data_IF_196517628994
#
_entry.id   IF_196517628994
#
_cell.length_a   1.000
_cell.length_b   1.000
_cell.length_c   1.000
_cell.angle_alpha   90.00
_cell.angle_beta   90.00
_cell.angle_gamma   90.00
#
_symmetry.space_group_name_H-M   'P 1'
#
loop_
_entity.id
_entity.type
_entity.pdbx_description
1 polymer ?
#
# COMPACT_ATOMS: atom_id res chain seq x y z
N UNK A 1 9.98 -10.75 -1.73
CA UNK A 1 11.12 -10.83 -1.34
C UNK A 1 11.27 -10.22 -0.44
N UNK A 2 10.41 -9.02 0.10
CA UNK A 2 9.89 -7.83 0.94
C UNK A 2 9.18 -8.98 2.06
N UNK A 3 8.27 -9.47 1.97
CA UNK A 3 7.22 -10.40 2.65
C UNK A 3 8.28 -11.57 3.17
N UNK A 4 9.10 -11.65 3.24
CA UNK A 4 9.69 -12.83 3.71
C UNK A 4 11.14 -12.36 5.04
N UNK A 5 11.75 -11.16 4.49
CA UNK A 5 12.45 -10.50 5.56
C UNK A 5 11.38 -9.60 6.49
N UNK A 6 10.10 -9.35 6.33
CA UNK A 6 9.32 -8.87 6.89
C UNK A 6 8.88 -10.30 8.28
N UNK A 7 8.97 -10.77 7.84
CA UNK A 7 8.52 -12.21 8.77
C UNK A 7 9.36 -12.57 9.71
N UNK A 8 10.89 -12.46 9.74
CA UNK A 8 11.84 -12.72 10.66
C UNK A 8 12.33 -11.81 11.61
N UNK A 9 11.90 -10.30 11.25
CA UNK A 9 11.98 -9.53 12.05
C UNK A 9 11.07 -9.40 13.00
N UNK A 10 10.17 -9.28 12.55
CA UNK A 10 8.37 -8.80 13.89
C UNK A 10 8.43 -10.23 14.54
N UNK A 11 9.25 -11.44 14.20
CA UNK A 11 9.49 -12.57 15.08
C UNK A 11 10.71 -12.37 15.95
N UNK A 12 11.65 -12.06 15.44
CA UNK A 12 12.67 -11.61 16.46
C UNK A 12 12.03 -10.59 17.39
N UNK A 13 11.88 -9.64 17.33
CA UNK A 13 11.05 -8.01 18.12
C UNK A 13 10.12 -9.33 18.75
N UNK A 14 9.80 -10.07 18.24
CA UNK A 14 8.40 -10.37 19.37
C UNK A 14 9.29 -11.53 20.48
N UNK A 15 10.03 -12.03 20.37
CA UNK A 15 11.18 -12.46 20.83
C UNK A 15 11.67 -11.46 21.84
N UNK A 16 12.46 -10.47 21.08
CA UNK A 16 12.85 -9.80 22.34
C UNK A 16 11.78 -9.35 23.48
N UNK A 17 10.85 -8.23 23.20
CA UNK A 17 9.94 -7.77 23.83
C UNK A 17 9.46 -9.01 24.95
N UNK A 18 9.13 -10.96 24.18
CA UNK A 18 8.90 -11.57 25.13
C UNK A 18 9.80 -11.97 26.26
N UNK A 19 11.61 -11.94 25.95
CA UNK A 19 12.99 -12.31 26.75
C UNK A 19 13.36 -10.28 27.76
N UNK A 20 12.31 -9.41 27.27
CA UNK A 20 12.94 -8.47 28.34
C UNK A 20 11.48 -8.42 29.12
N UNK A 21 10.14 -9.18 28.77
CA UNK A 21 9.24 -9.15 30.15
C UNK A 21 9.58 -10.32 30.87
N UNK A 22 10.25 -11.55 30.55
CA UNK A 22 10.65 -12.45 31.56
C UNK A 22 11.95 -11.88 32.58
N UNK A 23 12.80 -11.20 31.94
CA UNK A 23 13.76 -10.67 32.58
C UNK A 23 13.37 -9.44 33.67
N UNK A 24 12.85 -9.05 33.31
CA UNK A 24 12.56 -8.01 34.26
C UNK A 24 11.07 -8.17 35.39
N UNK A 25 10.96 -9.56 35.05
CA UNK A 25 9.42 -10.11 35.79
C UNK A 25 8.28 -9.16 35.33
N UNK A 26 8.06 -8.40 34.28
CA UNK A 26 6.87 -7.61 33.77
C UNK A 26 5.64 -8.81 32.99
N UNK A 27 4.60 -8.78 33.44
CA UNK A 27 3.48 -9.19 33.46
C UNK A 27 3.11 -8.37 31.77
N UNK A 28 2.90 -9.44 30.90
CA UNK A 28 1.99 -9.13 29.31
C UNK A 28 2.11 -9.93 28.63
N UNK A 29 1.67 -10.16 27.38
CA UNK A 29 1.41 -11.43 26.43
C UNK A 29 1.69 -10.77 25.18
N UNK A 30 3.10 -11.10 24.39
CA UNK A 30 3.13 -10.79 23.14
C UNK A 30 2.68 -11.95 22.07
N UNK A 31 1.73 -11.05 21.20
CA UNK A 31 1.19 -12.11 19.72
C UNK A 31 2.16 -11.59 18.36
N UNK A 32 2.58 -12.37 18.28
CA UNK A 32 3.18 -12.59 16.90
C UNK A 32 1.97 -13.00 15.76
N UNK A 33 1.37 -12.38 14.75
CA UNK A 33 0.99 -12.10 13.56
C UNK A 33 1.53 -12.47 12.26
N UNK A 34 0.70 -13.59 11.87
CA UNK A 34 1.39 -13.97 10.15
C UNK A 34 0.34 -13.17 9.30
N UNK A 35 0.04 -12.15 9.05
CA UNK A 35 -0.61 -11.72 8.03
C UNK A 35 -0.20 -11.47 6.26
N UNK A 36 -0.58 -12.70 5.86
CA UNK A 36 -0.78 -13.17 4.23
C UNK A 36 -0.92 -11.95 3.02
N UNK A 37 -0.81 -11.80 2.05
CA UNK A 37 -1.45 -11.26 0.60
C UNK A 37 -1.79 -9.96 1.04
N UNK A 38 -0.67 -8.74 1.85
CA UNK A 38 -1.12 -7.17 2.36
C UNK A 38 -0.98 -7.12 0.39
N UNK A 39 -0.15 -7.34 -0.58
CA UNK A 39 -0.26 -7.14 -2.14
C UNK A 39 -1.26 -7.12 -2.86
N UNK A 40 -2.49 -7.71 -1.89
CA UNK A 40 -3.42 -7.68 -2.97
C UNK A 40 -5.00 -9.01 -2.16
N UNK A 41 -4.74 -9.37 -1.05
CA UNK A 41 -5.47 -10.15 -0.56
C UNK A 41 -6.08 -9.69 0.77
N UNK A 42 -5.32 -8.32 1.51
CA UNK A 42 -5.91 -7.96 2.64
C UNK A 42 -6.39 -8.62 4.10
N UNK A 43 -5.56 -9.52 4.18
CA UNK A 43 -5.18 -10.38 5.19
C UNK A 43 -5.79 -9.87 6.48
N UNK A 44 -5.18 -8.42 6.92
CA UNK A 44 -5.52 -7.94 7.92
C UNK A 44 -6.98 -7.22 7.77
N UNK A 45 -7.67 -7.06 6.83
CA UNK A 45 -8.67 -6.92 6.92
C UNK A 45 -9.93 -8.00 6.92
N UNK A 46 -9.79 -8.87 6.65
CA UNK A 46 -10.47 -10.36 6.59
C UNK A 46 -9.88 -10.48 8.39
N UNK A 47 -9.07 -10.26 8.93
CA UNK A 47 -8.83 -10.82 10.84
C UNK A 47 -9.66 -9.57 11.16
N UNK A 48 -9.78 -8.42 10.64
CA UNK A 48 -10.48 -7.28 11.60
C UNK A 48 -12.22 -7.86 11.83
N UNK A 49 -12.35 -8.53 10.02
CA UNK A 49 -13.99 -8.76 10.29
C UNK A 49 -14.41 -9.64 11.13
N UNK A 50 -13.26 -10.91 11.52
CA UNK A 50 -12.89 -12.10 12.15
C UNK A 50 -12.91 -11.71 13.40
N UNK A 51 -12.74 -10.57 14.28
CA UNK A 51 -12.18 -10.00 15.50
C UNK A 51 -11.14 -10.57 15.99
N UNK A 52 -10.11 -10.51 15.54
CA UNK A 52 -8.88 -10.79 16.00
C UNK A 52 -7.74 -9.91 16.73
N UNK A 53 -8.31 -8.91 16.53
CA UNK A 53 -7.28 -7.37 16.71
C UNK A 53 -8.10 -6.93 18.22
N UNK A 54 -9.45 -7.11 18.33
CA UNK A 54 -10.08 -6.87 19.42
C UNK A 54 -9.92 -6.38 21.13
N UNK A 55 -9.05 -7.48 20.97
CA UNK A 55 -8.28 -8.04 22.67
C UNK A 55 -6.91 -7.45 22.41
N UNK A 56 -6.55 -6.91 21.84
CA UNK A 56 -4.99 -5.91 21.88
C UNK A 56 -5.11 -4.76 22.62
N UNK A 57 -4.19 -4.12 23.63
CA UNK A 57 -3.56 -3.00 23.96
C UNK A 57 -3.06 -2.23 22.87
N UNK A 58 -2.38 -2.81 22.28
CA UNK A 58 -1.36 -2.10 21.22
C UNK A 58 -0.93 -2.57 19.84
N UNK A 59 -0.85 -2.13 18.75
CA UNK A 59 -0.26 -3.04 17.92
C UNK A 59 0.77 -1.90 17.14
N UNK A 60 1.99 -2.97 17.17
CA UNK A 60 2.83 -2.24 16.40
C UNK A 60 3.53 -3.32 14.97
N UNK A 61 4.16 -2.32 14.21
CA UNK A 61 4.47 -2.46 12.49
C UNK A 61 5.65 -2.07 12.43
N UNK A 62 6.37 -2.48 11.42
CA UNK A 62 6.72 -1.62 10.17
C UNK A 62 6.89 -1.94 8.92
N UNK A 63 7.38 -0.60 8.00
CA UNK A 63 7.70 -0.89 6.74
C UNK A 63 8.95 -0.84 6.33
N UNK A 64 9.31 -1.13 4.70
CA UNK A 64 10.80 -0.83 4.24
C UNK A 64 10.03 0.26 3.26
N UNK A 65 10.96 1.05 3.41
CA UNK A 65 10.96 2.49 2.63
C UNK A 65 11.86 3.15 2.29
N UNK A 66 12.16 4.37 1.76
CA UNK A 66 13.18 5.09 1.58
C UNK A 66 13.45 6.36 2.83
N UNK A 67 12.84 6.39 3.73
CA UNK A 67 13.19 7.14 4.44
C UNK A 67 13.15 5.88 6.00
N UNK A 68 13.80 6.89 6.97
CA UNK A 68 13.71 6.47 8.76
C UNK A 68 13.09 7.01 8.93
N UNK A 69 11.72 7.09 9.78
CA UNK A 69 10.59 8.05 10.10
C UNK A 69 9.72 6.91 11.36
N UNK A 70 9.14 7.73 11.75
CA UNK A 70 7.58 7.10 12.27
C UNK A 70 6.26 8.19 11.38
N UNK A 71 5.47 6.43 11.18
CA UNK A 71 4.76 6.56 9.95
C UNK A 71 3.61 7.69 10.74
N UNK A 72 2.53 8.71 10.30
CA UNK A 72 2.02 9.29 10.88
C UNK A 72 0.75 9.04 9.30
N UNK A 73 -0.30 9.78 9.88
CA UNK A 73 -1.16 10.72 9.45
C UNK A 73 -2.20 9.14 8.58
N UNK A 74 -3.00 10.08 7.78
CA UNK A 74 -3.90 8.96 7.32
C UNK A 74 -3.68 8.25 5.43
N UNK A 75 -3.88 7.38 4.90
CA UNK A 75 -4.12 6.70 4.08
C UNK A 75 -5.11 6.72 3.58
N UNK A 76 -5.38 6.06 1.72
CA UNK A 76 -6.23 5.70 1.25
C UNK A 76 -6.95 4.59 1.64
N UNK A 77 -8.37 4.08 1.93
CA UNK A 77 -9.12 3.47 1.93
C UNK A 77 -8.91 2.79 0.32
N UNK A 78 -9.32 1.76 0.05
CA UNK A 78 -9.54 0.99 -1.02
C UNK A 78 -10.45 -0.41 -1.04
N UNK A 79 -10.88 -0.10 -2.54
CA UNK A 79 -11.95 -0.92 -2.45
C UNK A 79 -11.51 -1.95 -3.92
N UNK A 80 -11.49 -3.08 -4.52
CA UNK A 80 -11.82 -3.65 -4.97
C UNK A 80 -12.68 -4.83 -5.65
N UNK A 81 -13.06 -5.09 -6.75
CA UNK A 81 -13.94 -5.09 -7.47
C UNK A 81 -13.63 -5.59 -9.17
N UNK A 82 -13.86 -7.02 -8.91
CA UNK A 82 -14.01 -7.50 -10.62
C UNK A 82 -15.17 -7.98 -10.64
N UNK A 83 -15.06 -7.46 -12.29
CA UNK A 83 -16.94 -7.55 -13.12
C UNK A 83 -16.13 -8.47 -14.18
N UNK A 84 -17.24 -9.35 -14.34
CA UNK A 84 -17.29 -10.65 -15.39
C UNK A 84 -18.53 -10.11 -16.11
N UNK A 85 -18.34 -9.77 -17.28
CA UNK A 85 -19.66 -9.74 -18.26
C UNK A 85 -19.59 -11.46 -19.46
N UNK A 86 -21.10 -11.41 -19.35
CA UNK A 86 -21.10 -12.52 -20.57
C UNK A 86 -22.06 -11.91 -21.56
N UNK A 87 -21.83 -12.32 -22.80
CA UNK A 87 -22.20 -12.46 -23.80
C UNK A 87 -22.36 -13.58 -25.03
N UNK A 88 -22.50 -13.47 -25.74
CA UNK A 88 -23.35 -14.10 -26.65
C UNK A 88 -22.09 -14.38 -27.69
N UNK A 89 -21.38 -15.85 -28.01
CA UNK A 89 -20.30 -15.58 -29.91
C UNK A 89 -21.10 -15.45 -30.61
N UNK A 90 -20.20 -14.96 -31.92
CA UNK A 90 -21.00 -14.99 -32.61
C UNK A 90 -19.66 -14.86 -34.38
N UNK A 91 -19.31 -15.22 -35.52
CA UNK A 91 -18.73 -15.07 -36.44
C UNK A 91 -19.15 -13.65 -36.87
N UNK A 92 -17.51 -12.89 -36.47
CA UNK A 92 -17.51 -11.15 -36.36
C UNK A 92 -18.29 -10.44 -38.14
N UNK A 93 -18.07 -11.24 -38.76
CA UNK A 93 -18.23 -11.10 -40.19
C UNK A 93 -19.46 -11.69 -40.84
N UNK A 94 -19.78 -12.85 -40.06
CA UNK A 94 -20.90 -14.01 -40.97
C UNK A 94 -21.77 -13.39 -40.03
N UNK A 95 -21.74 -13.36 -39.27
CA UNK A 95 -23.45 -13.57 -38.83
C UNK A 95 -23.56 -12.58 -37.32
N UNK A 96 -22.71 -11.21 -37.31
CA UNK A 96 -22.57 -10.38 -36.32
C UNK A 96 -23.81 -10.28 -35.84
N UNK A 97 -25.07 -9.95 -36.09
CA UNK A 97 -26.48 -9.77 -35.43
C UNK A 97 -26.43 -10.39 -34.44
N UNK A 98 -26.02 -11.59 -34.05
CA UNK A 98 -26.49 -13.07 -33.51
C UNK A 98 -25.31 -12.68 -32.22
N UNK A 99 -24.01 -12.29 -32.29
CA UNK A 99 -23.06 -11.37 -31.00
C UNK A 99 -23.83 -10.73 -30.17
N UNK A 100 -23.03 -10.68 -28.88
CA UNK A 100 -23.36 -9.93 -27.84
C UNK A 100 -21.64 -9.90 -27.32
N UNK A 101 -21.29 -8.59 -27.95
CA UNK A 101 -19.90 -8.37 -27.19
C UNK A 101 -20.11 -8.28 -25.60
N UNK A 102 -19.25 -9.20 -24.15
CA UNK A 102 -18.86 -8.67 -23.04
C UNK A 102 -17.39 -8.11 -23.27
N UNK A 103 -16.57 -8.13 -24.51
CA UNK A 103 -15.70 -6.96 -24.29
C UNK A 103 -15.97 -5.63 -24.52
N UNK A 104 -16.93 -5.56 -25.57
CA UNK A 104 -17.81 -4.04 -25.76
C UNK A 104 -18.39 -3.66 -24.41
N UNK A 105 -18.84 -4.23 -23.62
CA UNK A 105 -19.40 -3.99 -22.56
C UNK A 105 -18.05 -3.61 -21.18
N UNK A 106 -16.78 -4.78 -21.09
CA UNK A 106 -15.59 -3.90 -20.67
C UNK A 106 -15.52 -2.45 -20.81
N UNK A 107 -15.31 -2.44 -22.44
CA UNK A 107 -14.73 -0.79 -22.75
C UNK A 107 -15.83 0.00 -22.52
N UNK A 108 -16.61 -0.02 -22.47
CA UNK A 108 -18.05 0.90 -22.41
C UNK A 108 -17.86 1.17 -21.05
N UNK A 109 -17.59 0.25 -20.22
CA UNK A 109 -16.90 0.14 -18.69
C UNK A 109 -16.67 1.38 -17.95
N UNK A 110 -15.32 0.96 -19.19
CA UNK A 110 -14.03 2.11 -18.51
C UNK A 110 -13.78 3.05 -19.56
N UNK A 111 -15.05 3.22 -20.32
CA UNK A 111 -14.86 4.83 -20.98
C UNK A 111 -16.08 5.53 -19.99
N UNK A 112 -17.22 4.80 -19.22
CA UNK A 112 -18.32 5.40 -18.53
C UNK A 112 -17.62 6.12 -16.88
N UNK A 113 -16.18 5.50 -16.88
CA UNK A 113 -15.70 5.49 -15.54
C UNK A 113 -14.72 6.94 -15.92
N UNK A 114 -14.41 7.47 -16.91
CA UNK A 114 -13.44 8.30 -17.39
C UNK A 114 -14.33 9.62 -17.22
N UNK A 115 -15.59 9.18 -17.78
CA UNK A 115 -16.92 10.45 -17.34
C UNK A 115 -17.34 10.54 -15.99
N UNK A 116 -17.34 9.93 -14.70
CA UNK A 116 -17.02 9.78 -13.78
C UNK A 116 -15.96 10.49 -13.31
N UNK A 117 -14.53 10.30 -13.57
CA UNK A 117 -13.72 11.38 -12.94
C UNK A 117 -13.82 12.81 -13.12
N UNK A 118 -15.16 12.97 -14.03
CA UNK A 118 -15.47 14.95 -14.01
C UNK A 118 -16.03 15.40 -12.47
N UNK A 119 -16.62 14.69 -11.70
CA UNK A 119 -17.72 14.22 -10.93
C UNK A 119 -17.51 13.63 -9.72
N UNK A 120 -15.99 13.37 -9.28
CA UNK A 120 -15.19 12.62 -7.64
C UNK A 120 -14.94 13.89 -7.56
N UNK A 121 -13.93 13.24 -5.99
CA UNK A 121 -13.37 14.28 -4.93
C UNK A 121 -11.93 14.30 -5.83
N UNK A 122 -11.08 15.00 -6.04
CA UNK A 122 -9.99 15.32 -6.23
C UNK A 122 -9.23 14.42 -5.91
N UNK A 123 -9.31 14.09 -4.58
CA UNK A 123 -8.39 12.87 -3.85
C UNK A 123 -9.12 11.23 -4.15
N UNK A 124 -9.45 11.39 -4.53
CA UNK A 124 -10.15 9.84 -5.01
C UNK A 124 -9.56 9.29 -6.52
N UNK A 125 -9.71 7.86 -6.58
CA UNK A 125 -8.97 7.48 -7.40
C UNK A 125 -9.66 6.44 -8.22
N UNK A 126 -9.94 6.38 -9.23
CA UNK A 126 -10.15 4.92 -10.18
C UNK A 126 -9.10 4.12 -10.25
N UNK A 127 -9.10 2.93 -10.45
CA UNK A 127 -7.66 2.36 -11.65
C UNK A 127 -8.13 0.86 -12.13
N UNK A 128 -8.28 0.85 -12.99
CA UNK A 128 -8.68 -0.45 -14.03
C UNK A 128 -7.80 -1.36 -14.47
N UNK A 129 -7.98 -2.95 -14.32
CA UNK A 129 -7.17 -4.02 -15.38
C UNK A 129 -7.93 -4.50 -16.32
N UNK A 130 -8.07 -5.04 -17.43
CA UNK A 130 -8.44 -5.85 -18.23
C UNK A 130 -7.88 -7.35 -17.72
N UNK A 131 -8.69 -8.31 -17.25
CA UNK A 131 -7.99 -9.60 -16.86
C UNK A 131 -8.45 -10.65 -17.63
N UNK A 132 -9.30 -10.47 -18.26
CA UNK A 132 -9.62 -11.23 -19.92
C UNK A 132 -10.55 -10.68 -20.91
N UNK A 133 -9.90 -10.91 -22.20
CA UNK A 133 -10.46 -9.71 -23.36
C UNK A 133 -11.30 -10.87 -23.89
N UNK A 134 -11.49 -12.05 -23.58
CA UNK A 134 -12.23 -12.71 -24.84
C UNK A 134 -11.70 -13.83 -25.55
N UNK A 135 -10.40 -13.74 -25.61
CA UNK A 135 -9.73 -14.28 -26.75
C UNK A 135 -8.97 -13.63 -27.21
N UNK A 136 -8.08 -13.70 -28.59
CA UNK A 136 -7.28 -13.11 -28.92
C UNK A 136 -7.52 -12.90 -30.43
N UNK A 137 -8.92 -13.93 -30.98
CA UNK A 137 -9.41 -13.78 -32.51
C UNK A 137 -10.48 -13.07 -32.56
N UNK A 138 -10.18 -11.64 -33.50
CA UNK A 138 -11.09 -10.43 -33.70
C UNK A 138 -12.46 -11.18 -34.56
N UNK A 139 -12.11 -12.23 -35.00
CA UNK A 139 -13.11 -12.39 -36.10
C UNK A 139 -14.29 -12.96 -35.27
N UNK A 140 -14.13 -13.17 -33.83
CA UNK A 140 -15.17 -13.80 -33.25
C UNK A 140 -15.92 -12.61 -32.14
N UNK A 141 -17.00 -12.88 -32.01
CA UNK A 141 -17.34 -12.08 -30.85
C UNK A 141 -16.76 -12.31 -29.25
N UNK A 142 -16.92 -11.38 -28.69
CA UNK A 142 -16.00 -12.38 -27.40
C UNK A 142 -17.49 -12.64 -26.06
N UNK A 143 -17.51 -13.69 -26.31
CA UNK A 143 -18.70 -14.49 -25.18
C UNK A 143 -18.55 -13.93 -23.90
N UNK A 144 -17.11 -13.93 -23.30
CA UNK A 144 -17.13 -13.42 -21.90
C UNK A 144 -16.04 -12.71 -22.08
N UNK A 145 -15.80 -11.45 -21.06
CA UNK A 145 -14.64 -10.18 -20.41
C UNK A 145 -14.50 -10.43 -19.27
N UNK A 146 -13.70 -10.02 -18.56
CA UNK A 146 -13.51 -9.10 -17.20
C UNK A 146 -12.45 -7.83 -17.17
N UNK A 147 -13.10 -7.46 -15.65
CA UNK A 147 -11.92 -6.17 -16.00
C UNK A 147 -12.07 -5.71 -14.08
N UNK A 148 -10.75 -5.59 -13.43
CA UNK A 148 -10.96 -5.64 -11.99
C UNK A 148 -10.53 -4.05 -12.02
N UNK A 149 -11.33 -3.35 -11.10
CA UNK A 149 -11.55 -1.86 -10.60
C UNK A 149 -10.54 -2.22 -9.09
N UNK A 150 -10.50 -1.10 -9.00
CA UNK A 150 -9.94 -0.43 -7.56
C UNK A 150 -10.20 1.02 -7.56
N UNK A 151 -10.91 1.03 -6.60
CA UNK A 151 -12.26 2.37 -6.26
C UNK A 151 -11.08 2.74 -4.99
N UNK A 152 -10.71 4.59 -4.63
CA UNK A 152 -9.43 4.54 -3.51
C UNK A 152 -10.30 6.19 -3.32
N UNK A 153 -10.51 6.56 -1.88
CA UNK A 153 -10.76 7.68 -1.19
C UNK A 153 -9.95 7.87 0.04
N UNK A 154 -9.84 9.05 0.36
CA UNK A 154 -9.11 9.20 1.80
C UNK A 154 -10.23 8.52 2.85
N UNK A 155 -11.62 8.32 2.87
CA UNK A 155 -12.56 7.44 4.05
C UNK A 155 -12.89 6.63 3.12
N UNK A 156 -13.30 5.63 3.90
CA UNK A 156 -14.03 4.34 3.37
C UNK A 156 -15.23 4.37 3.29
N UNK A 157 -15.97 5.73 4.18
CA UNK A 157 -17.52 5.69 3.58
C UNK A 157 -17.38 6.70 1.85
N UNK A 158 -16.54 7.37 1.46
CA UNK A 158 -16.02 7.77 0.41
C UNK A 158 -15.94 6.78 -0.67
N UNK A 159 -15.50 6.05 -0.26
CA UNK A 159 -14.94 5.02 -1.55
C UNK A 159 -16.14 3.84 -1.63
N UNK A 160 -17.07 3.57 -0.45
CA UNK A 160 -18.35 2.96 -0.51
C UNK A 160 -18.93 3.62 -1.82
N UNK A 161 -19.25 4.74 -1.40
CA UNK A 161 -20.19 5.22 -2.44
C UNK A 161 -20.15 5.98 -3.54
N UNK A 162 -18.73 6.27 -3.90
CA UNK A 162 -18.22 5.92 -4.93
C UNK A 162 -17.93 4.68 -6.08
N UNK A 163 -17.93 3.37 -5.50
CA UNK A 163 -17.71 2.69 -5.75
C UNK A 163 -19.56 1.51 -6.08
N UNK A 164 -20.34 2.68 -5.57
CA UNK A 164 -21.65 2.35 -6.02
C UNK A 164 -22.05 3.22 -7.47
N UNK A 165 -21.13 4.15 -7.88
CA UNK A 165 -21.24 4.59 -8.78
C UNK A 165 -20.70 4.21 -9.95
N UNK A 166 -19.21 3.42 -10.30
CA UNK A 166 -18.82 2.13 -10.48
C UNK A 166 -19.82 1.08 -11.14
N UNK A 167 -20.66 0.64 -9.75
CA UNK A 167 -21.43 -0.41 -10.33
C UNK A 167 -22.51 -0.07 -11.27
N UNK A 168 -22.97 1.22 -11.29
CA UNK A 168 -23.96 1.54 -12.09
C UNK A 168 -23.29 2.12 -13.17
N UNK A 169 -22.36 1.81 -13.70
CA UNK A 169 -21.90 2.25 -14.93
C UNK A 169 -21.38 1.04 -16.03
N UNK A 170 -21.64 -0.58 -14.74
CA UNK A 170 -20.87 -1.91 -14.71
C UNK A 170 -22.50 -2.30 -15.71
N UNK A 171 -23.88 -1.85 -14.77
CA UNK A 171 -24.83 -1.95 -15.42
C UNK A 171 -25.35 -0.98 -16.49
N UNK A 172 -24.95 -0.08 -16.66
CA UNK A 172 -24.82 0.71 -17.94
C UNK A 172 -24.80 -0.28 -19.23
N UNK A 173 -23.89 -0.07 -18.74
CA UNK A 173 -22.35 -1.09 -20.19
C UNK A 173 -23.16 -2.37 -20.72
N UNK A 174 -23.26 -3.24 -19.03
CA UNK A 174 -23.97 -4.19 -19.46
C UNK A 174 -25.30 -4.51 -20.47
N UNK A 175 -26.28 -3.27 -20.05
CA UNK A 175 -27.47 -2.86 -20.54
C UNK A 175 -27.37 -2.37 -22.03
N UNK A 176 -26.46 -1.67 -22.52
CA UNK A 176 -26.18 -1.10 -23.49
C UNK A 176 -25.52 -2.19 -24.51
N UNK A 177 -24.92 -3.46 -24.68
CA UNK A 177 -24.56 -4.20 -24.98
C UNK A 177 -25.42 -5.74 -24.77
N UNK A 178 -26.40 -5.78 -24.23
CA UNK A 178 -27.16 -6.68 -23.74
C UNK A 178 -26.43 -8.29 -23.52
N UNK A 179 -25.44 -7.56 -22.70
CA UNK A 179 -24.75 -8.69 -22.04
C UNK A 179 -25.28 -9.06 -20.59
N UNK A 180 -24.59 -9.90 -19.56
CA UNK A 180 -25.00 -9.93 -18.42
C UNK A 180 -23.64 -9.66 -17.86
N UNK A 181 -23.57 -9.63 -15.95
CA UNK A 181 -22.26 -9.26 -15.50
C UNK A 181 -22.41 -10.12 -14.41
N UNK A 182 -21.69 -10.36 -13.46
CA UNK A 182 -21.80 -10.65 -12.34
C UNK A 182 -20.22 -9.84 -11.76
N UNK A 183 -20.24 -9.34 -10.25
CA UNK A 183 -19.53 -8.73 -9.88
C UNK A 183 -18.82 -9.55 -7.81
N UNK A 184 -17.74 -9.35 -8.27
CA UNK A 184 -17.37 -9.93 -7.54
C UNK A 184 -16.70 -9.12 -6.28
N UNK A 185 -16.74 -9.01 -5.45
CA UNK A 185 -16.13 -8.27 -4.46
C UNK A 185 -14.78 -9.11 -3.84
N UNK A 186 -12.94 -8.20 -4.29
CA UNK A 186 -11.93 -8.86 -3.99
C UNK A 186 -11.88 -8.75 -2.64
N UNK A 187 -11.18 -7.72 -2.14
CA UNK A 187 -10.84 -6.62 -0.90
C UNK A 187 -11.29 -5.38 -0.95
N UNK A 188 -11.16 -5.04 0.43
CA UNK A 188 -11.10 -3.71 0.85
C UNK A 188 -10.60 -3.67 2.26
N UNK A 189 -9.62 -2.19 1.89
CA UNK A 189 -8.91 -1.58 3.03
C UNK A 189 -9.41 -0.45 3.84
N UNK A 190 -9.60 0.12 5.24
CA UNK A 190 -9.90 1.12 6.03
C UNK A 190 -8.25 2.15 5.56
N UNK A 191 -8.94 3.28 5.33
CA UNK A 191 -7.79 4.65 5.72
C UNK A 191 -7.09 4.34 7.16
N UNK A 192 -6.65 4.53 7.30
CA UNK A 192 -5.10 4.39 8.62
C UNK A 192 -5.74 5.96 9.40
N UNK A 193 -5.41 4.95 10.93
CA UNK A 193 -5.80 6.10 12.13
C UNK A 193 -4.83 6.03 13.03
N UNK A 194 -4.14 7.74 13.07
CA UNK A 194 -3.06 7.84 13.30
C UNK A 194 -2.96 7.35 15.44
N UNK A 195 -1.92 7.39 16.06
CA UNK A 195 -1.83 7.32 17.55
C UNK A 195 -0.79 8.33 18.05
N UNK A 196 -0.83 9.34 17.92
CA UNK A 196 0.24 9.84 18.47
C UNK A 196 0.93 10.03 19.78
N UNK A 197 0.07 8.93 20.62
CA UNK A 197 0.63 8.92 22.03
C UNK A 197 1.72 7.53 21.59
N UNK A 198 1.38 6.66 20.60
CA UNK A 198 2.34 5.20 20.49
C UNK A 198 3.49 6.02 19.69
N UNK A 199 3.18 6.75 18.27
CA UNK A 199 4.02 7.31 18.03
C UNK A 199 5.40 8.12 18.52
N UNK A 200 5.00 8.73 19.35
CA UNK A 200 6.26 9.66 20.29
C UNK A 200 7.28 8.37 21.40
N UNK A 201 6.34 7.27 21.56
CA UNK A 201 6.86 6.23 22.19
C UNK A 201 7.86 5.84 21.67
N UNK A 202 7.82 5.27 19.68
CA UNK A 202 8.62 4.85 18.71
C UNK A 202 9.62 5.53 18.44
N UNK A 203 8.99 6.88 18.19
CA UNK A 203 10.15 8.07 17.72
C UNK A 203 11.17 8.47 19.30
N UNK A 204 10.74 8.18 20.41
CA UNK A 204 12.02 8.39 21.82
C UNK A 204 12.98 7.50 21.42
N UNK A 205 12.52 5.44 20.80
CA UNK A 205 13.10 4.93 20.67
C UNK A 205 13.63 4.85 19.42
N UNK A 206 13.58 5.12 18.47
CA UNK A 206 14.32 5.18 17.62
C UNK A 206 15.28 6.47 17.06
N UNK A 207 15.29 7.53 18.74
CA UNK A 207 16.23 8.14 18.59
C UNK A 207 17.26 8.04 19.72
N UNK A 208 16.90 7.32 20.44
CA UNK A 208 17.92 6.44 21.37
C UNK A 208 18.73 5.39 20.34
N UNK A 209 18.31 4.39 19.38
CA UNK A 209 18.85 3.96 18.96
C UNK A 209 19.51 3.81 17.93
N UNK A 210 19.05 5.05 17.33
CA UNK A 210 19.64 5.90 15.37
C UNK A 210 19.26 5.13 14.73
N UNK A 211 19.40 5.43 13.76
CA UNK A 211 19.05 4.85 12.04
C UNK A 211 20.31 3.49 11.56
N UNK A 212 19.57 2.99 10.52
CA UNK A 212 20.91 2.32 10.37
C UNK A 212 22.21 2.70 9.51
N UNK A 213 23.18 2.50 9.80
CA UNK A 213 24.71 2.89 9.26
C UNK A 213 24.90 2.38 8.12
N UNK A 214 24.94 2.95 7.05
CA UNK A 214 25.28 2.25 5.56
C UNK A 214 26.98 2.73 5.41
N UNK A 215 27.79 1.60 4.83
CA UNK A 215 28.89 2.00 4.54
C UNK A 215 29.09 2.50 3.34
N UNK A 216 31.09 3.35 2.65
CA UNK A 216 30.88 3.79 1.54
C UNK A 216 30.36 2.86 0.07
N UNK A 217 30.95 1.80 0.51
CA UNK A 217 30.33 0.87 -0.53
C UNK A 217 28.31 0.65 -0.75
N UNK A 218 28.20 0.84 -0.19
CA UNK A 218 26.72 1.00 0.28
C UNK A 218 25.69 2.02 -0.16
N UNK A 219 26.75 3.04 0.15
CA UNK A 219 26.10 4.56 -0.40
C UNK A 219 26.38 4.72 -1.63
N UNK A 220 27.64 4.50 -2.30
CA UNK A 220 27.77 4.47 -3.82
C UNK A 220 27.29 3.16 -4.50
N UNK A 221 26.52 2.24 -4.40
CA UNK A 221 25.84 1.85 -4.72
C UNK A 221 24.30 2.23 -5.09
N UNK A 222 23.82 3.01 -3.89
CA UNK A 222 22.84 4.08 -3.88
C UNK A 222 22.58 5.19 -4.25
N UNK A 223 23.80 5.60 -4.52
CA UNK A 223 23.99 7.12 -5.80
C UNK A 223 24.18 6.46 -6.96
N UNK A 224 24.63 5.04 -7.46
CA UNK A 224 24.79 5.07 -9.02
C UNK A 224 23.10 4.30 -9.45
N UNK A 225 21.95 3.86 -8.39
CA UNK A 225 20.97 3.32 -8.56
C UNK A 225 20.29 4.72 -8.54
N UNK A 226 20.32 5.69 -7.86
CA UNK A 226 19.42 6.86 -8.14
C UNK A 226 19.72 7.62 -9.30
N UNK A 227 20.79 7.15 -9.76
CA UNK A 227 20.74 8.01 -11.33
C UNK A 227 20.54 7.39 -12.27
N UNK A 228 19.02 6.22 -12.05
CA UNK A 228 18.89 5.26 -12.85
C UNK A 228 17.27 5.97 -12.94
N UNK A 229 17.01 7.21 -12.10
CA UNK A 229 15.62 7.29 -11.92
C UNK A 229 15.18 8.39 -11.48
N UNK A 230 14.16 9.62 -11.56
CA UNK A 230 14.53 11.18 -10.90
C UNK A 230 14.01 10.79 -9.54
N UNK A 231 15.37 11.20 -8.96
CA UNK A 231 15.37 11.08 -7.22
C UNK A 231 15.03 13.11 -7.07
N UNK A 232 14.56 13.46 -7.50
CA UNK A 232 13.88 14.76 -7.03
C UNK A 232 13.25 15.06 -6.12
N UNK A 233 12.75 13.73 -5.40
CA UNK A 233 11.76 14.00 -4.34
C UNK A 233 12.14 14.10 -2.90
N UNK A 234 11.44 14.64 -1.87
CA UNK A 234 12.14 14.69 -0.46
C UNK A 234 11.11 13.70 -0.05
N UNK A 235 12.08 12.73 0.86
CA UNK A 235 11.43 11.43 1.16
C UNK A 235 10.40 11.94 2.93
N UNK A 236 9.53 11.25 2.97
CA UNK A 236 8.57 11.16 3.84
C UNK A 236 7.83 11.89 4.14
N UNK A 237 6.37 11.30 5.02
CA UNK A 237 4.99 12.05 5.15
C UNK A 237 5.51 13.50 5.85
N UNK A 238 5.97 14.21 6.81
CA UNK A 238 6.03 15.81 7.23
C UNK A 238 6.84 16.36 5.59
N UNK A 239 7.38 15.89 4.86
CA UNK A 239 7.27 16.34 3.63
C UNK A 239 7.36 16.64 2.84
N UNK A 240 6.10 15.54 2.30
CA UNK A 240 4.88 15.53 1.88
C UNK A 240 3.59 16.42 2.07
N UNK A 241 4.01 16.89 3.28
CA UNK A 241 2.38 17.69 3.71
C UNK A 241 2.98 19.22 4.76
N UNK A 242 4.03 19.25 4.76
CA UNK A 242 5.16 20.55 5.31
C UNK A 242 5.74 21.30 5.08
N UNK A 243 5.57 22.18 4.04
CA UNK A 243 6.76 22.79 3.33
C UNK A 243 7.97 23.30 4.17
N UNK A 244 7.95 23.80 5.67
CA UNK A 244 8.81 23.55 6.81
C UNK A 244 9.51 22.52 7.04
N UNK A 245 8.76 21.30 6.95
CA UNK A 245 9.55 19.99 7.26
C UNK A 245 10.24 19.56 6.49
N UNK A 246 9.60 19.75 4.84
CA UNK A 246 10.55 19.80 3.70
C UNK A 246 11.63 20.41 3.51
N UNK A 247 11.88 21.60 3.98
CA UNK A 247 13.05 22.34 3.79
C UNK A 247 13.94 22.14 4.97
N UNK A 248 13.57 20.96 6.34
CA UNK A 248 14.58 20.78 6.98
C UNK A 248 14.96 19.98 6.67
N UNK A 249 14.15 18.23 5.99
CA UNK A 249 14.79 17.58 5.17
C UNK A 249 15.60 17.66 4.50
N UNK A 250 14.86 18.27 3.35
CA UNK A 250 16.12 18.28 2.35
C UNK A 250 17.68 19.45 2.86
N UNK A 251 17.65 19.81 4.10
CA UNK A 251 19.17 20.51 4.36
C UNK A 251 19.52 18.93 5.32
N UNK A 252 18.71 18.53 6.12
CA UNK A 252 19.58 16.94 6.25
C UNK A 252 19.74 15.71 5.22
N UNK A 253 19.17 15.91 4.09
CA UNK A 253 19.80 14.77 3.09
C UNK A 253 20.77 15.23 2.51
N UNK A 254 20.87 16.75 2.02
CA UNK A 254 22.17 17.26 1.90
C UNK A 254 23.43 17.68 2.84
N UNK A 255 23.30 17.23 3.94
CA UNK A 255 24.44 17.62 4.90
C UNK A 255 24.62 15.92 4.51
N UNK A 256 23.82 14.76 4.62
CA UNK A 256 24.16 13.08 4.86
C UNK A 256 24.74 12.80 3.38
N UNK A 257 24.81 13.81 2.15
CA UNK A 257 25.39 13.48 1.00
C UNK A 257 25.52 12.58 -0.07
N UNK A 258 24.60 11.73 0.27
CA UNK A 258 24.08 10.49 -0.31
C UNK A 258 22.68 10.21 -0.50
N UNK A 259 22.02 9.68 -1.90
CA UNK A 259 20.93 9.31 -1.94
C UNK A 259 20.12 8.45 -1.08
N UNK A 260 20.65 7.74 -0.25
CA UNK A 260 19.99 7.07 1.39
C UNK A 260 19.70 7.96 2.47
N UNK A 261 18.75 7.42 2.90
CA UNK A 261 18.12 8.15 3.97
C UNK A 261 18.81 7.83 5.23
N UNK A 262 19.98 8.06 5.71
CA UNK A 262 21.10 7.96 6.47
C UNK A 262 20.97 8.56 7.86
N UNK A 263 19.30 8.99 8.26
CA UNK A 263 19.03 10.16 8.84
C UNK A 263 17.26 9.74 9.81
N UNK A 264 17.25 10.09 11.07
CA UNK A 264 15.65 9.70 11.23
C UNK A 264 14.93 11.39 11.30
N UNK A 265 14.06 11.47 10.38
CA UNK A 265 13.71 12.44 10.38
C UNK A 265 12.73 12.95 11.26
N UNK A 266 12.18 14.77 11.38
CA UNK A 266 11.71 14.78 12.70
C UNK A 266 10.47 14.57 12.93
N UNK A 267 9.67 14.30 14.48
CA UNK A 267 8.60 13.73 14.50
C UNK A 267 7.58 14.53 13.96
N UNK A 268 6.55 14.14 13.15
CA UNK A 268 5.50 14.85 12.80
C UNK A 268 4.07 14.50 13.13
N UNK A 269 3.55 15.30 13.83
CA UNK A 269 2.18 15.04 14.53
C UNK A 269 1.28 15.48 14.10
N UNK A 270 0.57 15.79 12.62
CA UNK A 270 -0.29 17.09 12.60
C UNK A 270 -1.20 16.31 11.54
N UNK A 271 -2.42 17.14 11.19
CA UNK A 271 -2.89 16.13 9.96
C UNK A 271 -2.42 16.00 8.92
N UNK A 272 -1.93 14.94 8.56
CA UNK A 272 -1.08 14.45 7.41
C UNK A 272 -1.98 12.97 6.48
N UNK A 273 -1.97 13.35 4.95
CA UNK A 273 -2.27 12.33 4.10
C UNK A 273 -0.96 12.12 3.30
N UNK A 274 -0.83 10.64 3.43
CA UNK A 274 -0.19 9.70 2.37
C UNK A 274 -0.78 9.11 1.44
N UNK A 275 0.03 9.24 0.01
CA UNK A 275 -1.22 8.65 -1.30
C UNK A 275 -0.34 6.93 -1.14
N UNK A 276 -1.40 6.44 -0.92
CA UNK A 276 -1.29 4.93 -0.65
C UNK A 276 -2.50 4.06 -0.21
N UNK A 277 -2.34 3.19 0.22
CA UNK A 277 -3.60 2.05 0.45
C UNK A 277 -2.30 0.70 1.64
N UNK A 278 -3.12 0.53 2.65
CA UNK A 278 -2.62 -0.50 3.38
C UNK A 278 -3.22 -1.31 4.47
N UNK A 279 -3.63 -2.45 4.64
CA UNK A 279 -4.67 -3.16 5.79
C UNK A 279 -4.12 -2.90 7.03
N UNK A 280 -3.00 -2.26 7.37
CA UNK A 280 -3.01 -1.95 8.38
C UNK A 280 -4.23 -0.74 9.00
N UNK A 281 -4.35 -0.18 8.23
CA UNK A 281 -5.39 0.75 8.01
C UNK A 281 -6.62 0.11 9.06
N UNK A 282 -7.26 -1.11 8.60
CA UNK A 282 -7.88 -1.95 9.07
C UNK A 282 -7.86 -2.76 10.97
N UNK A 283 -6.43 -2.24 11.08
CA UNK A 283 -6.04 -2.44 12.64
C UNK A 283 -6.34 -1.46 13.43
N UNK A 284 -6.00 -0.38 12.71
CA UNK A 284 -5.64 1.06 13.44
C UNK A 284 -6.90 1.71 13.71
N UNK A 285 -8.27 1.23 13.05
CA UNK A 285 -9.61 1.00 13.65
C UNK A 285 -10.34 0.32 14.57
N UNK A 286 -9.32 -0.35 14.91
CA UNK A 286 -9.77 -1.27 16.20
C UNK A 286 -9.07 -1.71 17.36
N UNK A 287 -7.81 -0.90 17.08
CA UNK A 287 -6.93 -1.21 18.35
C UNK A 287 -5.50 0.03 18.19
N UNK A 288 -5.04 0.76 19.26
CA UNK A 288 -4.14 1.67 18.74
C UNK A 288 -2.73 1.13 18.07
N UNK A 289 -2.80 1.69 16.82
CA UNK A 289 -1.67 1.19 16.27
C UNK A 289 -0.18 2.35 15.50
N UNK A 290 0.75 2.11 15.80
CA UNK A 290 1.63 2.78 15.14
C UNK A 290 2.76 2.29 14.59
N UNK A 291 3.05 2.77 13.62
CA UNK A 291 4.37 2.43 12.55
C UNK A 291 4.96 3.15 12.13
N UNK A 292 6.70 2.23 12.27
CA UNK A 292 7.98 2.94 11.11
C UNK A 292 8.29 2.57 10.23
N UNK A 293 8.84 3.48 9.60
CA UNK A 293 9.64 3.38 8.51
C UNK A 293 10.84 2.99 8.27
N UNK A 294 11.56 2.37 7.91
CA UNK A 294 13.12 2.34 7.84
C UNK A 294 13.63 2.43 6.61
N UNK A 295 14.49 2.89 6.03
CA UNK A 295 15.43 3.26 4.87
C UNK A 295 15.76 2.06 4.05
N UNK A 296 15.37 1.11 3.64
CA UNK A 296 15.55 0.01 2.66
C UNK A 296 16.42 -0.03 1.16
N UNK A 297 16.24 1.78 0.34
CA UNK A 297 16.61 1.57 -0.77
C UNK A 297 16.54 3.01 -0.98
N UNK A 298 17.01 3.82 -1.81
CA UNK A 298 17.64 5.10 -1.84
C UNK A 298 16.25 6.09 -1.77
N UNK A 299 16.53 7.24 -1.80
CA UNK A 299 15.62 8.69 -1.97
C UNK A 299 14.71 8.83 -3.14
N UNK A 300 13.43 8.51 -3.30
CA UNK A 300 12.72 8.88 -4.46
C UNK A 300 12.86 7.31 -5.09
N UNK A 301 13.10 6.35 -4.63
CA UNK A 301 13.09 4.98 -5.60
C UNK A 301 11.51 4.70 -5.89
N UNK A 302 11.46 4.72 -7.09
CA UNK A 302 9.90 4.02 -7.71
C UNK A 302 9.23 3.30 -7.06
N UNK A 303 8.45 2.94 -6.10
CA UNK A 303 7.88 1.10 -5.76
C UNK A 303 7.77 0.48 -6.84
N UNK A 304 7.73 -0.69 -6.56
CA UNK A 304 7.23 -1.74 -7.57
C UNK A 304 7.91 -1.84 -8.94
N UNK A 305 8.99 -1.57 -8.72
CA UNK A 305 10.16 -0.90 -9.51
C UNK A 305 11.88 -2.00 -9.39
N UNK A 306 12.43 -2.57 -10.73
CA UNK A 306 13.79 -2.98 -10.67
C UNK A 306 14.58 -2.45 -9.40
N UNK A 307 14.62 -1.50 -9.74
CA UNK A 307 15.34 -0.43 -9.43
C UNK A 307 15.42 -1.22 -7.57
N UNK A 308 13.94 -0.82 -6.92
CA UNK A 308 13.23 -1.54 -5.76
C UNK A 308 13.86 -2.44 -4.98
N UNK A 309 13.76 -3.55 -6.07
CA UNK A 309 13.84 -5.26 -5.83
C UNK A 309 15.55 -5.58 -5.86
N UNK A 310 15.99 -4.67 -6.56
CA UNK A 310 17.88 -4.94 -6.80
C UNK A 310 18.31 -4.52 -5.46
N UNK A 311 17.71 -3.53 -4.76
CA UNK A 311 18.51 -3.00 -3.16
C UNK A 311 18.45 -3.83 -2.18
N UNK A 312 16.54 -4.58 -2.21
CA UNK A 312 15.92 -5.64 -1.51
C UNK A 312 17.00 -6.57 -1.08
N UNK A 313 17.49 -6.93 -2.35
CA UNK A 313 18.73 -8.05 -2.16
C UNK A 313 20.06 -7.68 -1.78
N UNK A 314 20.31 -6.75 -1.21
CA UNK A 314 21.56 -6.56 -0.92
C UNK A 314 21.87 -6.33 0.91
N UNK A 315 22.76 -5.51 1.40
CA UNK A 315 23.01 -5.68 2.30
C UNK A 315 22.56 -4.44 2.77
N UNK A 316 22.14 -3.39 2.39
CA UNK A 316 20.55 -2.31 3.00
C UNK A 316 19.81 -2.21 2.78
N UNK A 317 19.08 -3.86 1.93
CA UNK A 317 17.63 -4.06 2.75
C UNK A 317 17.81 -5.24 3.86
N UNK A 318 18.95 -5.85 3.62
CA UNK A 318 18.91 -6.85 5.34
C UNK A 318 19.33 -5.49 6.28
N UNK A 319 20.02 -4.57 6.60
CA UNK A 319 20.11 -3.77 7.77
C UNK A 319 18.90 -3.24 7.93
N UNK A 320 18.05 -2.69 7.14
CA UNK A 320 16.82 -2.55 7.57
C UNK A 320 15.65 -3.19 8.02
N UNK A 321 15.84 -4.53 7.56
CA UNK A 321 15.05 -5.46 8.39
C UNK A 321 15.72 -6.23 9.82
N UNK A 322 17.20 -6.14 9.93
CA UNK A 322 17.87 -6.75 11.42
C UNK A 322 17.91 -5.02 12.49
N UNK A 323 17.61 -3.60 11.84
CA UNK A 323 17.29 -3.06 12.42
C UNK A 323 16.29 -2.86 13.05
N UNK A 324 15.20 -3.22 13.12
CA UNK A 324 14.22 -3.77 13.66
C UNK A 324 14.54 -4.51 14.92
N UNK A 325 15.32 -5.90 14.84
CA UNK A 325 15.64 -6.55 15.70
C UNK A 325 16.37 -5.96 17.14
N UNK A 326 17.14 -4.77 16.70
CA UNK A 326 17.62 -4.23 18.09
C UNK A 326 16.49 -3.47 18.78
N UNK A 327 15.54 -2.89 18.42
CA UNK A 327 14.44 -2.71 18.90
C UNK A 327 13.95 -3.38 20.03
N UNK A 328 13.82 -4.65 19.70
CA UNK A 328 13.16 -5.74 21.04
C UNK A 328 14.03 -5.70 22.14
N UNK A 329 15.33 -4.94 22.50
CA UNK A 329 15.77 -5.38 23.40
C UNK A 329 16.06 -3.61 24.26
#
# INVERSE_FOLDING_TARGET
VGSEMCIRDRFAAALGIKAYLEQNDVSGTVILYGCPGEEGGAAKAFMARDGLWKKLDAALTWHPEDVNEVATGSSNSCIQTQYKFTGIASHAAGAPERGRSALDAVELMNIGVQFLREHMSDKARIHYAITDAGGCSPNVVQPRASVLYMVRSNHVAEAVELQKRVDKIAEGAALMTETTYEKKFIDGLADTVSNFALERVLYKNFEELGVPKYTEEENAYADALAETYDSSGVPGVAAENDENAKEQVEKMQKEYGHAMNGFLTPLYQKDAFKAGSTDVGDVSWLTPTAQIHVAAWPNGCPGHSWQNVSCDRTEIGHKAVSYTHRRAH
#
